data_IF_537621813386
#
_entry.id   IF_537621813386
#
_cell.length_a   1.000
_cell.length_b   1.000
_cell.length_c   1.000
_cell.angle_alpha   90.00
_cell.angle_beta   90.00
_cell.angle_gamma   90.00
#
_symmetry.space_group_name_H-M   'P 1'
#
loop_
_entity.id
_entity.type
_entity.pdbx_description
1 polymer ?
#
# COMPACT_ATOMS: atom_id res chain seq x y z
N UNK A 1 14.04 3.91 -20.31
CA UNK A 1 13.85 4.65 -19.16
C UNK A 1 15.12 4.58 -18.57
N UNK A 2 15.60 3.14 -18.06
CA UNK A 2 16.93 2.81 -17.27
C UNK A 2 18.15 3.63 -17.83
N UNK A 3 18.33 3.96 -18.88
CA UNK A 3 19.30 4.62 -20.08
C UNK A 3 19.32 6.11 -19.98
N UNK A 4 18.57 6.22 -19.05
CA UNK A 4 18.54 8.16 -19.18
C UNK A 4 18.86 8.00 -17.78
N UNK A 5 19.43 7.39 -17.02
CA UNK A 5 19.67 7.88 -15.27
C UNK A 5 18.28 8.00 -14.36
N UNK A 6 19.09 7.37 -13.21
CA UNK A 6 17.48 7.75 -12.05
C UNK A 6 17.04 8.92 -11.87
N UNK A 7 17.58 9.88 -12.11
CA UNK A 7 16.73 11.46 -12.00
C UNK A 7 15.91 11.16 -12.86
N UNK A 8 15.69 10.86 -13.94
CA UNK A 8 14.69 10.93 -15.09
C UNK A 8 13.59 10.15 -14.27
N UNK A 9 13.97 8.98 -13.80
CA UNK A 9 12.74 7.75 -13.35
C UNK A 9 12.38 8.65 -12.20
N UNK A 10 12.78 9.22 -11.35
CA UNK A 10 12.42 9.99 -9.97
C UNK A 10 11.71 11.49 -10.63
N UNK A 11 11.99 12.15 -11.29
CA UNK A 11 11.09 12.81 -12.44
C UNK A 11 9.31 12.95 -12.11
N UNK A 12 9.84 11.46 -13.25
CA UNK A 12 8.46 10.90 -13.87
C UNK A 12 7.63 10.66 -12.52
N UNK A 13 8.50 9.76 -11.49
CA UNK A 13 7.64 9.09 -10.41
C UNK A 13 6.67 10.45 -9.37
N UNK A 14 7.43 11.63 -9.24
CA UNK A 14 6.84 12.88 -8.76
C UNK A 14 6.22 13.70 -9.71
N UNK A 15 5.83 13.42 -10.95
CA UNK A 15 5.22 14.15 -12.05
C UNK A 15 3.58 13.46 -11.67
N UNK A 16 3.70 11.94 -11.73
CA UNK A 16 2.62 10.78 -11.68
C UNK A 16 2.08 11.60 -10.26
N UNK A 17 3.16 11.01 -9.09
CA UNK A 17 2.63 11.20 -7.75
C UNK A 17 1.80 12.76 -7.76
N UNK A 18 2.28 14.07 -8.16
CA UNK A 18 1.61 15.01 -8.24
C UNK A 18 0.51 15.13 -8.88
N UNK A 19 0.01 14.42 -10.09
CA UNK A 19 -0.95 14.57 -11.11
C UNK A 19 -1.64 14.00 -10.32
N UNK A 20 -1.57 12.62 -9.72
CA UNK A 20 -2.59 12.03 -8.36
C UNK A 20 -3.44 12.85 -7.78
N UNK A 21 -1.90 13.76 -6.63
CA UNK A 21 -2.44 14.27 -5.46
C UNK A 21 -3.27 15.78 -5.90
N UNK A 22 -3.01 15.61 -7.21
CA UNK A 22 -3.87 17.09 -7.61
C UNK A 22 -5.38 16.81 -7.97
N UNK A 23 -5.28 15.61 -8.65
CA UNK A 23 -6.40 15.06 -9.11
C UNK A 23 -7.48 15.00 -7.90
N UNK A 24 -6.90 14.03 -7.05
CA UNK A 24 -7.45 13.98 -5.75
C UNK A 24 -7.78 15.19 -4.66
N UNK A 25 -6.82 15.94 -4.80
CA UNK A 25 -6.63 17.45 -4.32
C UNK A 25 -8.50 18.18 -4.47
N UNK A 26 -8.77 18.20 -5.81
CA UNK A 26 -9.83 18.88 -6.82
C UNK A 26 -11.24 18.09 -6.68
N UNK A 27 -10.90 16.87 -6.31
CA UNK A 27 -12.00 16.42 -6.24
C UNK A 27 -12.73 16.16 -4.61
N UNK A 28 -11.29 16.40 -3.68
CA UNK A 28 -12.04 17.09 -2.50
C UNK A 28 -12.38 17.89 -2.04
N UNK A 29 -12.16 18.82 -3.00
CA UNK A 29 -12.42 20.54 -3.11
C UNK A 29 -14.03 20.59 -3.09
N UNK A 30 -14.49 19.77 -4.71
CA UNK A 30 -15.54 19.53 -5.13
C UNK A 30 -16.18 18.92 -4.27
N UNK A 31 -16.04 18.20 -3.63
CA UNK A 31 -17.21 17.36 -2.45
C UNK A 31 -17.33 17.26 -1.00
N UNK A 32 -16.75 18.96 -0.79
CA UNK A 32 -16.83 19.98 0.00
C UNK A 32 -17.21 19.43 1.61
N UNK A 33 -16.06 18.28 1.85
CA UNK A 33 -15.95 17.43 3.52
C UNK A 33 -16.08 18.22 4.61
N UNK A 34 -16.95 17.84 5.62
CA UNK A 34 -16.98 18.57 6.87
C UNK A 34 -15.64 18.66 7.45
N UNK A 35 -14.68 19.54 7.79
CA UNK A 35 -13.26 19.75 8.10
C UNK A 35 -13.58 18.66 9.79
N UNK A 36 -14.26 19.42 10.65
CA UNK A 36 -14.98 19.34 11.92
C UNK A 36 -14.54 17.88 12.03
N UNK A 37 -16.03 16.84 10.91
CA UNK A 37 -15.82 15.65 10.53
C UNK A 37 -14.45 14.71 10.04
N UNK A 38 -13.80 15.33 9.69
CA UNK A 38 -12.33 14.94 9.25
C UNK A 38 -11.35 14.95 10.28
N UNK A 39 -11.28 15.58 11.01
CA UNK A 39 -10.42 16.22 12.29
C UNK A 39 -10.83 15.14 12.96
N UNK A 40 -12.15 14.88 13.54
CA UNK A 40 -12.35 14.20 14.63
C UNK A 40 -11.98 12.78 14.05
N UNK A 41 -12.01 12.11 12.85
CA UNK A 41 -11.77 10.95 11.91
C UNK A 41 -10.40 10.68 12.43
N UNK A 42 -9.12 11.63 12.84
CA UNK A 42 -8.11 11.04 13.15
C UNK A 42 -7.88 10.75 14.54
N UNK A 43 -9.02 10.78 15.29
CA UNK A 43 -8.98 10.55 16.61
C UNK A 43 -9.27 8.76 16.69
N UNK A 44 -8.46 8.17 17.44
CA UNK A 44 -8.90 6.59 17.41
C UNK A 44 -9.91 6.31 18.15
N UNK A 45 -11.02 5.49 17.70
CA UNK A 45 -11.91 5.34 18.32
C UNK A 45 -11.92 3.77 18.82
N UNK A 46 -12.64 3.59 19.85
CA UNK A 46 -12.52 1.61 19.81
C UNK A 46 -13.22 1.18 18.79
N UNK A 47 -14.31 1.74 18.36
CA UNK A 47 -15.50 1.02 17.52
C UNK A 47 -14.92 0.52 16.27
N UNK A 48 -13.19 0.99 15.90
CA UNK A 48 -12.50 0.29 14.89
C UNK A 48 -12.15 -1.00 15.16
N UNK A 49 -12.05 -1.52 16.36
CA UNK A 49 -11.47 -2.71 16.45
C UNK A 49 -13.03 -3.76 17.05
N UNK A 50 -13.72 -3.05 17.97
CA UNK A 50 -15.02 -3.83 18.16
C UNK A 50 -15.65 -4.59 16.46
N UNK A 51 -15.73 -3.63 15.44
CA UNK A 51 -16.68 -4.30 14.63
C UNK A 51 -15.52 -4.79 13.54
N UNK A 52 -16.05 -5.92 13.18
CA UNK A 52 -15.06 -7.14 12.24
C UNK A 52 -14.73 -6.35 10.95
N UNK A 53 -16.26 -5.52 10.17
CA UNK A 53 -15.89 -4.93 8.86
C UNK A 53 -14.57 -3.86 9.01
N UNK A 54 -14.91 -2.86 10.02
CA UNK A 54 -14.32 -1.67 9.95
C UNK A 54 -12.67 -2.42 10.21
N UNK A 55 -12.33 -3.12 11.16
CA UNK A 55 -11.03 -3.86 11.17
C UNK A 55 -10.50 -4.84 10.28
N UNK A 56 -11.48 -5.61 8.82
CA UNK A 56 -10.81 -6.26 8.35
C UNK A 56 -10.66 -4.87 7.11
N UNK A 57 -11.47 -3.67 6.91
CA UNK A 57 -10.80 -2.78 6.01
C UNK A 57 -9.51 -2.16 6.69
N UNK A 58 -9.32 -1.70 7.79
CA UNK A 58 -7.95 -1.04 8.54
C UNK A 58 -7.03 -1.74 8.10
N UNK A 59 -6.99 -3.21 8.55
CA UNK A 59 -5.81 -4.37 8.35
C UNK A 59 -5.36 -4.27 6.56
N UNK A 60 -6.65 -4.48 5.85
CA UNK A 60 -6.31 -3.97 4.47
C UNK A 60 -5.87 -2.47 3.91
N UNK A 61 -6.46 -1.60 4.86
CA UNK A 61 -5.37 -0.15 4.10
C UNK A 61 -3.94 -0.08 4.73
N UNK A 62 -3.64 -1.02 6.24
CA UNK A 62 -2.31 -1.40 6.75
C UNK A 62 -1.62 -1.74 6.10
N UNK A 63 -1.95 -2.92 5.18
CA UNK A 63 -1.18 -3.79 4.66
C UNK A 63 -1.14 -2.99 3.13
N UNK A 64 -1.87 -2.78 2.53
CA UNK A 64 -1.65 -1.66 1.06
C UNK A 64 -0.76 -0.76 1.32
N UNK A 65 -0.62 0.07 2.27
CA UNK A 65 0.37 1.03 2.58
C UNK A 65 2.07 0.72 2.93
N UNK A 66 2.05 -0.52 3.85
CA UNK A 66 3.51 -0.89 3.77
C UNK A 66 3.91 -2.22 3.23
N UNK A 67 4.34 -1.71 1.79
CA UNK A 67 4.19 -2.89 0.88
C UNK A 67 5.63 -3.23 0.83
N UNK A 68 5.93 -4.69 1.08
CA UNK A 68 7.26 -5.10 1.38
C UNK A 68 7.87 -5.22 0.31
N UNK A 69 7.58 -4.63 -1.05
CA UNK A 69 8.47 -4.71 -2.22
C UNK A 69 9.49 -3.02 -2.10
N UNK A 70 8.21 -2.51 -1.24
CA UNK A 70 8.94 -0.94 -0.72
C UNK A 70 10.08 -1.04 0.08
N UNK A 71 10.14 -2.15 0.66
CA UNK A 71 11.35 -2.25 1.68
C UNK A 71 12.62 -2.52 1.36
N UNK A 72 12.79 -3.27 0.19
CA UNK A 72 13.56 -4.09 -0.81
C UNK A 72 14.34 -2.69 -1.63
N UNK A 73 12.77 -2.21 -2.67
CA UNK A 73 13.56 -1.44 -3.13
C UNK A 73 14.32 0.49 -2.27
N UNK A 74 13.67 0.76 -1.34
CA UNK A 74 13.97 1.23 -0.71
C UNK A 74 15.46 1.38 -0.08
N UNK A 75 15.89 -0.19 0.67
CA UNK A 75 16.91 -0.16 0.78
C UNK A 75 18.37 0.13 -0.15
N UNK A 76 17.99 -0.65 -1.08
CA UNK A 76 18.65 -0.23 -2.34
C UNK A 76 19.06 1.21 -3.01
N UNK A 77 18.04 1.86 -3.05
CA UNK A 77 17.61 3.11 -3.96
C UNK A 77 18.28 4.10 -2.80
N UNK A 78 18.78 4.15 -1.52
CA UNK A 78 19.41 4.71 -0.81
C UNK A 78 20.58 4.84 -1.15
N UNK A 79 21.42 3.43 -1.63
CA UNK A 79 22.82 3.26 -2.09
C UNK A 79 23.08 4.06 -3.19
N UNK A 80 22.13 4.11 -3.92
CA UNK A 80 22.66 4.93 -5.44
C UNK A 80 23.03 6.48 -4.84
N UNK A 81 22.73 7.03 -4.38
CA UNK A 81 23.16 8.71 -3.45
C UNK A 81 24.83 8.54 -3.11
N UNK A 82 26.06 9.16 -3.43
CA UNK A 82 27.14 9.46 -3.28
C UNK A 82 27.06 10.17 -1.94
N UNK A 83 27.45 9.82 -0.83
CA UNK A 83 27.99 9.54 -0.03
C UNK A 83 29.75 9.56 0.74
N UNK A 84 30.05 10.26 1.76
CA UNK A 84 31.01 9.64 2.58
C UNK A 84 31.11 8.41 3.01
N UNK A 85 31.69 7.51 2.73
CA UNK A 85 31.67 6.43 3.84
C UNK A 85 32.56 6.13 5.18
N UNK A 86 32.26 7.26 5.37
CA UNK A 86 32.69 7.74 7.20
C UNK A 86 31.34 7.55 8.16
N UNK A 87 31.51 7.63 9.31
CA UNK A 87 30.54 7.56 10.44
C UNK A 87 30.11 9.15 9.96
N UNK A 88 30.32 10.12 10.13
CA UNK A 88 29.32 11.42 9.52
C UNK A 88 28.51 11.61 8.38
N UNK A 89 29.64 11.24 7.26
CA UNK A 89 29.14 10.92 6.46
C UNK A 89 27.54 10.00 6.09
N UNK A 90 27.95 8.48 6.84
CA UNK A 90 26.48 7.96 7.17
C UNK A 90 25.62 8.17 7.71
N UNK A 91 25.82 8.84 8.62
CA UNK A 91 24.42 9.70 9.29
C UNK A 91 23.89 10.79 8.87
N UNK A 92 24.87 11.67 7.91
CA UNK A 92 24.16 12.31 7.28
C UNK A 92 23.15 12.14 5.65
N UNK A 93 23.51 11.03 5.16
CA UNK A 93 23.33 10.31 4.54
C UNK A 93 21.36 9.84 4.79
N UNK A 94 21.69 9.01 6.51
CA UNK A 94 20.35 8.08 6.69
C UNK A 94 19.55 9.00 6.90
N UNK A 95 20.15 10.82 7.75
CA UNK A 95 18.98 11.77 8.15
C UNK A 95 18.45 12.71 6.47
N UNK A 96 19.07 12.61 5.59
CA UNK A 96 18.56 13.50 4.42
C UNK A 96 17.23 12.15 3.86
N UNK A 97 18.16 10.92 3.90
CA UNK A 97 17.00 9.74 3.30
C UNK A 97 15.93 9.47 4.01
N UNK A 98 15.68 9.64 5.35
CA UNK A 98 14.59 9.49 6.49
C UNK A 98 14.03 10.58 6.05
N UNK A 99 14.31 11.90 6.03
CA UNK A 99 13.57 13.18 5.77
C UNK A 99 12.65 12.96 4.22
N UNK A 100 13.67 12.46 3.37
CA UNK A 100 13.15 12.24 1.80
C UNK A 100 11.45 11.41 1.95
N UNK A 101 11.82 10.28 2.89
CA UNK A 101 11.34 9.31 2.71
C UNK A 101 10.04 9.28 4.01
N UNK A 102 10.36 10.28 4.93
CA UNK A 102 8.96 10.32 5.25
C UNK A 102 8.35 11.97 4.42
N UNK A 103 8.78 12.73 4.33
CA UNK A 103 8.05 13.54 3.49
C UNK A 103 7.21 13.01 2.36
N UNK A 104 8.06 11.96 1.39
CA UNK A 104 6.99 11.35 0.62
C UNK A 104 6.18 10.14 1.37
N UNK A 105 5.97 9.71 2.21
CA UNK A 105 5.18 8.82 2.91
C UNK A 105 3.88 9.49 3.40
N UNK A 106 4.10 10.70 4.33
CA UNK A 106 3.33 11.77 4.69
C UNK A 106 1.97 11.98 3.19
N UNK A 107 2.90 12.63 2.09
CA UNK A 107 2.17 13.29 1.56
C UNK A 107 1.18 11.64 0.51
N UNK A 108 1.63 10.64 0.35
CA UNK A 108 0.95 9.33 0.39
C UNK A 108 0.25 9.31 1.07
N UNK A 109 0.12 9.33 2.55
CA UNK A 109 -1.14 9.31 3.60
C UNK A 109 -2.24 10.44 3.04
N UNK A 110 -1.87 11.60 2.74
CA UNK A 110 -2.67 13.01 2.30
C UNK A 110 -3.56 12.03 1.11
N UNK A 111 -3.01 11.45 0.15
CA UNK A 111 -3.81 10.85 -1.03
C UNK A 111 -4.79 10.01 -0.49
N UNK A 112 -4.03 8.93 0.27
CA UNK A 112 -5.01 7.57 1.01
C UNK A 112 -6.08 8.46 1.93
N UNK A 113 -6.23 9.47 2.76
CA UNK A 113 -6.73 10.05 3.56
C UNK A 113 -8.08 11.04 1.95
N UNK A 114 -7.58 11.78 1.11
CA UNK A 114 -8.66 12.53 0.50
C UNK A 114 -9.25 11.37 -0.05
N UNK A 115 -8.67 9.85 -0.56
CA UNK A 115 -9.32 8.95 -1.41
C UNK A 115 -11.17 8.43 -0.28
N UNK A 116 -10.48 8.41 1.13
CA UNK A 116 -11.28 7.80 2.26
C UNK A 116 -12.48 8.86 2.33
N UNK A 117 -11.85 10.09 2.75
CA UNK A 117 -13.06 11.29 2.67
C UNK A 117 -13.81 11.57 1.51
N UNK A 118 -13.00 11.59 0.27
CA UNK A 118 -13.77 11.80 -0.82
C UNK A 118 -15.09 10.49 -0.70
N UNK A 119 -14.86 9.05 -0.50
CA UNK A 119 -15.52 8.11 -0.45
C UNK A 119 -16.74 8.16 0.49
N UNK A 120 -16.60 9.12 1.24
CA UNK A 120 -17.46 8.85 2.36
C UNK A 120 -17.85 10.55 2.52
N UNK A 121 -17.68 11.49 1.49
CA UNK A 121 -18.70 12.35 1.53
C UNK A 121 -19.46 12.32 0.20
N UNK A 122 -18.69 11.71 -0.98
CA UNK A 122 -19.73 11.52 -2.01
C UNK A 122 -20.45 10.32 -1.88
N UNK A 123 -19.90 9.11 -1.55
CA UNK A 123 -21.17 7.91 -1.54
C UNK A 123 -21.70 8.01 -0.22
N UNK A 124 -21.30 7.90 0.75
CA UNK A 124 -21.86 7.74 2.10
C UNK A 124 -22.86 8.52 2.82
N UNK A 125 -22.57 9.62 2.70
CA UNK A 125 -23.85 11.15 2.77
C UNK A 125 -24.85 10.91 1.88
N UNK A 126 -24.66 10.78 0.28
CA UNK A 126 -25.54 10.60 -0.55
C UNK A 126 -26.44 9.23 -0.63
N UNK A 127 -26.33 8.24 0.28
CA UNK A 127 -27.15 7.11 -0.01
C UNK A 127 -26.50 5.98 -0.76
N UNK A 128 -25.72 6.53 -1.32
CA UNK A 128 -24.69 5.55 -1.90
C UNK A 128 -23.98 4.18 -1.62
N UNK A 129 -24.51 3.91 -0.60
CA UNK A 129 -23.84 2.80 0.67
C UNK A 129 -22.99 1.44 -0.02
N UNK A 130 -23.50 1.24 -1.27
CA UNK A 130 -23.70 0.14 -1.99
C UNK A 130 -22.03 0.17 -3.14
N UNK A 131 -21.41 1.36 -2.65
CA UNK A 131 -20.33 1.51 -4.02
C UNK A 131 -19.17 0.77 -3.72
N UNK A 132 -18.66 -0.76 -4.13
CA UNK A 132 -18.43 -1.80 -3.91
C UNK A 132 -17.08 -1.45 -5.08
N UNK A 133 -17.29 -1.17 -6.54
CA UNK A 133 -16.46 -1.08 -7.04
C UNK A 133 -15.62 0.10 -8.26
N UNK A 134 -14.81 -0.05 -8.66
CA UNK A 134 -14.27 1.20 -9.14
C UNK A 134 -14.95 1.71 -9.99
N UNK A 135 -15.40 1.12 -11.03
CA UNK A 135 -16.38 1.69 -12.08
C UNK A 135 -17.77 2.43 -11.72
N UNK A 136 -18.01 1.95 -10.76
CA UNK A 136 -19.37 2.41 -10.11
C UNK A 136 -18.89 3.87 -9.14
N UNK A 137 -17.71 4.23 -8.40
CA UNK A 137 -17.30 5.57 -8.40
C UNK A 137 -16.71 6.15 -9.80
N UNK A 138 -16.59 5.62 -10.92
CA UNK A 138 -16.03 6.23 -11.93
C UNK A 138 -17.55 7.05 -12.70
N UNK A 139 -18.88 5.80 -12.85
CA UNK A 139 -20.24 6.55 -13.05
C UNK A 139 -20.77 7.38 -12.14
N UNK A 140 -20.46 7.46 -10.51
CA UNK A 140 -21.20 8.23 -9.45
C UNK A 140 -20.38 9.51 -9.08
N UNK A 141 -19.08 9.65 -9.57
CA UNK A 141 -18.16 11.05 -9.38
C UNK A 141 -18.94 12.23 -10.15
N UNK A 142 -19.61 12.27 -11.48
CA UNK A 142 -19.52 13.43 -11.93
C UNK A 142 -21.04 13.69 -11.66
N UNK A 143 -21.66 12.85 -11.51
CA UNK A 143 -23.40 13.22 -11.03
C UNK A 143 -23.43 13.68 -9.82
N UNK A 144 -22.61 13.34 -8.64
CA UNK A 144 -22.82 14.25 -6.86
C UNK A 144 -21.80 14.64 -6.69
N UNK A 145 -20.82 14.85 -7.54
CA UNK A 145 -19.98 16.34 -7.36
C UNK A 145 -20.49 17.31 -8.20
N UNK A 146 -21.42 17.48 -9.41
CA UNK A 146 -22.23 18.17 -10.09
C UNK A 146 -21.01 18.59 -10.94
N UNK A 147 -20.15 18.00 -11.47
CA UNK A 147 -19.11 18.84 -12.46
C UNK A 147 -18.69 17.51 -13.30
N UNK A 148 -19.39 17.88 -14.47
CA UNK A 148 -18.89 16.45 -15.83
C UNK A 148 -17.28 16.00 -16.05
N UNK A 149 -16.45 16.55 -15.36
CA UNK A 149 -15.01 16.28 -15.77
C UNK A 149 -14.32 15.01 -14.35
N UNK A 150 -14.96 15.20 -13.35
CA UNK A 150 -15.11 14.43 -11.59
C UNK A 150 -14.50 13.43 -12.02
N UNK A 151 -15.53 12.17 -12.83
CA UNK A 151 -15.23 11.06 -13.52
C UNK A 151 -13.99 11.02 -14.16
N UNK A 152 -13.35 11.84 -15.51
CA UNK A 152 -12.48 11.73 -15.95
C UNK A 152 -11.16 12.57 -15.03
N UNK A 153 -10.90 13.28 -14.19
CA UNK A 153 -9.71 13.47 -13.11
C UNK A 153 -9.70 11.70 -12.34
N UNK A 154 -10.76 11.21 -11.54
CA UNK A 154 -10.34 9.90 -10.87
C UNK A 154 -10.03 8.90 -11.94
N UNK A 155 -10.15 8.37 -13.17
CA UNK A 155 -9.56 7.69 -14.42
C UNK A 155 -8.26 8.13 -14.57
N UNK A 156 -7.71 9.54 -14.80
CA UNK A 156 -6.24 10.11 -14.66
C UNK A 156 -5.79 9.57 -13.63
N UNK A 157 -6.31 9.61 -12.47
CA UNK A 157 -4.99 9.56 -11.42
C UNK A 157 -5.30 8.10 -11.20
N UNK A 158 -6.13 6.77 -11.64
CA UNK A 158 -5.79 5.55 -11.84
C UNK A 158 -5.26 5.02 -12.79
N UNK A 159 -5.47 5.36 -14.08
CA UNK A 159 -3.88 5.57 -14.77
C UNK A 159 -2.54 5.91 -14.15
N UNK A 160 -2.54 6.85 -13.77
CA UNK A 160 -1.09 7.38 -13.29
C UNK A 160 -1.09 6.62 -11.92
N UNK A 161 -1.21 6.44 -11.19
CA UNK A 161 -0.97 5.04 -10.10
C UNK A 161 -1.00 3.80 -10.64
N UNK A 162 -1.39 3.30 -11.50
CA UNK A 162 -1.70 1.76 -12.32
C UNK A 162 0.12 2.10 -12.87
N UNK A 163 0.80 3.08 -13.21
CA UNK A 163 1.93 3.29 -13.85
C UNK A 163 3.03 3.24 -12.91
N UNK A 164 2.57 4.22 -11.54
CA UNK A 164 3.92 4.14 -10.76
C UNK A 164 3.62 2.73 -10.49
N UNK A 165 3.13 2.05 -10.00
CA UNK A 165 3.08 0.72 -9.79
C UNK A 165 4.10 -0.07 -10.38
N UNK A 166 3.95 0.25 -11.67
CA UNK A 166 4.78 -0.99 -12.76
C UNK A 166 6.02 -0.50 -12.69
N UNK A 167 6.27 0.70 -12.28
CA UNK A 167 8.31 1.75 -12.35
C UNK A 167 8.29 0.97 -11.05
N UNK A 168 8.06 1.10 -9.79
CA UNK A 168 8.52 0.60 -8.75
C UNK A 168 8.52 -1.30 -8.54
N UNK A 169 6.94 -1.40 -9.15
CA UNK A 169 7.23 -3.00 -9.12
C UNK A 169 8.32 -3.77 -9.97
N UNK A 170 8.93 -3.00 -11.03
CA UNK A 170 9.89 -3.41 -11.84
C UNK A 170 11.48 -3.42 -11.07
N UNK A 171 11.87 -2.20 -10.22
CA UNK A 171 12.79 -2.33 -9.48
C UNK A 171 12.93 -2.97 -8.50
N UNK A 172 11.87 -3.23 -8.21
CA UNK A 172 12.00 -3.73 -6.70
C UNK A 172 12.28 -5.10 -6.74
N UNK A 173 11.81 -6.01 -7.75
CA UNK A 173 11.71 -7.25 -8.78
C UNK A 173 13.04 -7.97 -8.89
N UNK A 174 13.91 -6.71 -9.52
CA UNK A 174 15.35 -6.77 -10.11
C UNK A 174 16.05 -6.90 -8.49
N UNK A 175 15.89 -5.97 -7.54
CA UNK A 175 16.50 -6.44 -6.40
C UNK A 175 16.26 -7.59 -5.91
N UNK A 176 15.22 -8.07 -5.37
CA UNK A 176 14.93 -9.37 -5.34
C UNK A 176 15.42 -10.50 -5.79
N UNK A 177 15.03 -10.39 -6.83
CA UNK A 177 15.79 -11.31 -8.45
C UNK A 177 17.38 -11.71 -8.01
N UNK A 178 18.02 -10.59 -8.41
CA UNK A 178 19.26 -10.61 -8.12
C UNK A 178 19.92 -10.30 -7.05
N UNK A 179 19.50 -10.10 -5.67
CA UNK A 179 19.27 -10.56 -4.38
C UNK A 179 19.46 -11.63 -3.81
N UNK A 180 18.17 -12.37 -4.14
CA UNK A 180 17.81 -13.56 -3.85
C UNK A 180 18.18 -14.90 -4.37
N UNK A 181 17.83 -15.01 -5.96
CA UNK A 181 18.09 -15.66 -6.29
C UNK A 181 19.30 -15.92 -7.63
N UNK A 182 20.08 -14.49 -7.20
CA UNK A 182 21.61 -14.41 -8.63
C UNK A 182 20.85 -14.23 -9.79
N UNK A 183 19.60 -13.87 -9.92
CA UNK A 183 19.03 -14.42 -11.75
C UNK A 183 19.29 -13.29 -11.86
N UNK A 184 19.89 -12.82 -12.87
CA UNK A 184 19.90 -11.07 -13.89
C UNK A 184 19.21 -11.87 -15.14
N UNK A 185 18.26 -10.68 -14.81
CA UNK A 185 17.18 -10.96 -16.75
C UNK A 185 17.15 -9.41 -17.11
N UNK A 186 17.21 -9.64 -18.33
CA UNK A 186 17.07 -7.74 -18.96
C UNK A 186 15.71 -7.40 -18.70
N UNK A 187 16.06 -6.05 -18.15
CA UNK A 187 14.37 -5.50 -17.37
C UNK A 187 13.39 -5.37 -18.20
N UNK A 188 13.30 -5.46 -19.76
CA UNK A 188 12.28 -5.35 -20.36
C UNK A 188 11.65 -6.37 -20.50
N UNK A 189 12.56 -7.69 -20.21
CA UNK A 189 12.41 -9.05 -20.28
C UNK A 189 11.40 -9.56 -19.01
N UNK A 190 11.83 -8.80 -17.95
CA UNK A 190 11.50 -9.02 -16.42
C UNK A 190 10.21 -8.21 -16.38
N UNK A 191 10.08 -7.36 -17.27
CA UNK A 191 8.66 -6.10 -17.57
C UNK A 191 7.16 -7.14 -18.23
N UNK A 192 8.24 -7.58 -19.36
CA UNK A 192 7.32 -8.45 -19.96
C UNK A 192 6.44 -9.94 -19.44
N UNK A 193 7.92 -10.75 -18.40
CA UNK A 193 7.07 -11.33 -17.97
C UNK A 193 6.30 -11.59 -16.95
N UNK A 194 6.85 -10.68 -15.71
CA UNK A 194 5.77 -9.96 -14.56
C UNK A 194 4.21 -9.43 -14.92
N UNK A 195 4.56 -8.61 -16.33
CA UNK A 195 3.14 -8.39 -16.73
C UNK A 195 1.95 -9.44 -17.25
N UNK A 196 2.54 -10.41 -18.13
CA UNK A 196 1.98 -11.59 -18.63
C UNK A 196 1.32 -12.61 -17.75
N UNK A 197 1.98 -12.67 -16.10
CA UNK A 197 1.87 -13.62 -14.91
C UNK A 197 0.71 -12.61 -14.56
N UNK A 198 0.45 -11.63 -14.27
CA UNK A 198 -0.26 -10.68 -14.09
C UNK A 198 -1.70 -10.75 -14.47
N UNK A 199 -1.50 -10.27 -16.34
CA UNK A 199 -2.22 -10.11 -17.20
C UNK A 199 -3.14 -11.47 -17.11
N UNK A 200 -2.78 -12.37 -17.73
CA UNK A 200 -3.31 -13.21 -17.95
C UNK A 200 -4.28 -14.45 -16.77
N UNK A 201 -3.91 -14.81 -15.80
CA UNK A 201 -4.96 -15.03 -15.02
C UNK A 201 -6.26 -13.82 -14.66
N UNK A 202 -5.70 -13.02 -14.85
CA UNK A 202 -7.05 -11.48 -14.57
C UNK A 202 -7.89 -11.68 -15.92
N UNK A 203 -7.01 -11.71 -16.96
CA UNK A 203 -7.78 -11.65 -17.87
C UNK A 203 -8.79 -12.95 -18.49
N UNK A 204 -8.51 -14.30 -18.35
CA UNK A 204 -8.90 -15.32 -17.96
C UNK A 204 -10.12 -15.45 -16.79
N UNK A 205 -9.73 -14.82 -15.71
CA UNK A 205 -11.16 -14.95 -14.80
C UNK A 205 -12.31 -14.28 -15.16
N UNK A 206 -12.23 -12.59 -15.63
CA UNK A 206 -12.87 -11.90 -16.11
C UNK A 206 -13.56 -12.46 -17.40
N UNK A 207 -12.68 -13.22 -18.35
CA UNK A 207 -13.62 -13.76 -19.30
C UNK A 207 -14.45 -14.79 -19.26
N UNK A 208 -14.39 -15.56 -17.98
CA UNK A 208 -15.06 -16.48 -17.71
C UNK A 208 -16.30 -16.22 -17.00
N UNK A 209 -15.97 -15.63 -15.47
CA UNK A 209 -16.73 -14.91 -14.28
C UNK A 209 -17.13 -13.69 -14.80
N UNK A 210 -16.53 -13.13 -15.89
CA UNK A 210 -17.63 -11.88 -15.52
C UNK A 210 -16.74 -10.39 -15.17
N UNK A 211 -16.63 -9.17 -15.07
CA UNK A 211 -16.70 -7.71 -14.75
C UNK A 211 -16.90 -8.02 -13.00
N UNK A 212 -17.78 -8.73 -12.12
CA UNK A 212 -18.09 -8.52 -10.87
C UNK A 212 -16.79 -9.51 -10.20
N UNK A 213 -15.88 -10.21 -10.78
CA UNK A 213 -14.98 -11.07 -10.13
C UNK A 213 -13.77 -9.99 -10.17
N UNK A 214 -14.12 -8.91 -10.51
CA UNK A 214 -12.31 -7.87 -10.58
C UNK A 214 -12.25 -7.57 -9.21
N UNK A 215 -13.25 -7.20 -8.27
CA UNK A 215 -13.22 -6.51 -6.70
C UNK A 215 -12.48 -8.18 -5.93
N UNK A 216 -12.57 -9.45 -6.66
CA UNK A 216 -12.38 -10.20 -5.73
C UNK A 216 -10.70 -10.68 -6.09
N UNK A 217 -10.40 -10.61 -7.19
CA UNK A 217 -9.01 -10.92 -7.85
C UNK A 217 -7.99 -10.04 -6.95
N UNK A 218 -8.37 -8.27 -6.89
CA UNK A 218 -7.55 -7.45 -6.14
C UNK A 218 -7.59 -7.90 -4.66
N UNK A 219 -8.57 -8.19 -4.05
CA UNK A 219 -8.48 -8.84 -2.73
C UNK A 219 -7.88 -9.66 -2.63
N UNK A 220 -7.64 -10.88 -3.44
CA UNK A 220 -7.21 -12.04 -3.39
C UNK A 220 -5.26 -11.85 -3.85
N UNK A 221 -4.93 -10.73 -4.42
CA UNK A 221 -3.97 -10.09 -4.45
C UNK A 221 -2.94 -9.48 -3.55
N UNK A 222 -4.14 -9.21 -2.59
CA UNK A 222 -3.76 -8.42 -1.33
C UNK A 222 -3.47 -9.39 -0.05
N UNK A 223 -4.09 -10.42 -0.69
CA UNK A 223 -3.78 -11.61 0.30
C UNK A 223 -2.39 -12.49 -0.18
N UNK A 224 -2.29 -12.28 -1.23
CA UNK A 224 -0.95 -13.01 -1.49
C UNK A 224 0.43 -11.67 -1.07
N UNK A 225 0.32 -10.33 -0.97
CA UNK A 225 0.80 -9.42 -0.41
C UNK A 225 1.37 -10.00 0.95
N UNK A 226 0.11 -9.67 1.29
CA UNK A 226 0.12 -10.07 3.32
C UNK A 226 0.76 -11.02 3.32
N UNK A 227 0.75 -12.26 2.97
CA UNK A 227 1.80 -13.41 2.98
C UNK A 227 3.01 -13.00 3.19
N UNK A 228 3.84 -11.82 2.36
CA UNK A 228 5.11 -11.88 2.30
C UNK A 228 5.86 -10.76 3.21
N UNK A 229 4.57 -10.07 3.75
CA UNK A 229 5.05 -8.73 5.07
C UNK A 229 5.72 -9.38 5.97
N UNK A 230 5.14 -10.22 6.70
CA UNK A 230 5.92 -11.30 8.12
C UNK A 230 7.77 -11.11 7.62
N UNK A 231 7.45 -12.35 6.25
CA UNK A 231 8.82 -12.95 5.77
C UNK A 231 10.38 -11.10 5.52
N UNK A 232 9.54 -10.02 5.14
CA UNK A 232 10.31 -8.93 4.88
C UNK A 232 10.33 -8.13 6.44
N UNK A 233 9.37 -7.41 6.96
CA UNK A 233 9.64 -7.26 8.25
C UNK A 233 11.34 -7.80 9.22
N UNK A 234 10.19 -8.74 9.64
CA UNK A 234 11.01 -9.51 10.72
C UNK A 234 12.52 -9.73 10.41
N UNK A 235 13.20 -10.25 9.04
CA UNK A 235 14.66 -9.80 8.72
C UNK A 235 15.02 -8.62 9.19
N UNK A 236 14.32 -7.81 8.73
CA UNK A 236 14.67 -6.07 8.64
C UNK A 236 14.60 -6.12 9.98
N UNK A 237 13.70 -6.21 11.23
CA UNK A 237 13.91 -5.57 12.42
C UNK A 237 14.96 -6.71 13.49
N UNK A 238 15.25 -7.52 12.66
CA UNK A 238 16.53 -8.42 13.09
C UNK A 238 17.69 -7.86 12.99
N UNK A 239 17.95 -7.77 11.56
CA UNK A 239 19.13 -7.05 11.21
C UNK A 239 19.60 -5.71 11.43
N UNK A 240 18.64 -4.89 11.52
CA UNK A 240 18.92 -3.28 12.27
C UNK A 240 19.18 -2.94 13.25
N UNK A 241 19.04 -4.21 14.47
CA UNK A 241 18.87 -4.37 15.42
C UNK A 241 19.98 -5.00 16.15
N UNK A 242 20.64 -6.00 15.26
CA UNK A 242 21.56 -6.47 15.63
C UNK A 242 23.23 -5.66 15.51
N UNK A 243 23.70 -5.24 16.85
CA UNK A 243 25.00 -4.21 16.59
C UNK A 243 26.27 -4.61 15.85
N UNK A 244 26.26 -6.31 15.81
CA UNK A 244 27.62 -7.39 14.93
C UNK A 244 27.24 -6.74 13.39
N UNK A 245 26.10 -6.37 12.61
CA UNK A 245 25.92 -6.32 11.60
C UNK A 245 25.63 -4.62 11.05
N UNK A 246 24.94 -3.55 12.11
CA UNK A 246 25.12 -2.69 12.39
C UNK A 246 25.95 -1.63 13.24
N UNK A 247 26.55 -2.12 13.93
CA UNK A 247 27.65 -1.42 14.54
C UNK A 247 27.22 -0.13 15.42
N UNK A 248 27.46 0.67 15.45
CA UNK A 248 27.02 1.91 15.72
C UNK A 248 25.94 2.63 15.40
N UNK A 249 25.26 2.05 14.10
CA UNK A 249 23.93 2.70 13.45
C UNK A 249 22.80 1.42 14.10
N UNK A 250 22.93 0.67 15.15
CA UNK A 250 22.07 -0.29 15.43
C UNK A 250 20.86 0.90 16.08
N UNK A 251 19.66 0.12 15.90
CA UNK A 251 18.28 0.50 16.08
C UNK A 251 18.64 0.99 17.87
N UNK A 252 18.24 2.39 18.14
CA UNK A 252 18.09 2.80 19.62
C UNK A 252 17.00 2.33 20.49
N UNK A 253 16.95 2.09 21.58
CA UNK A 253 15.69 1.45 22.38
C UNK A 253 14.43 1.53 21.80
N UNK A 254 13.84 3.08 21.44
CA UNK A 254 12.71 3.77 21.27
C UNK A 254 12.33 3.24 19.92
N UNK A 255 13.17 3.21 18.78
CA UNK A 255 12.85 1.98 17.62
C UNK A 255 12.50 0.84 17.44
N UNK A 256 13.95 -0.08 18.88
CA UNK A 256 13.60 -0.97 18.67
C UNK A 256 12.71 -1.42 19.64
N UNK A 257 11.29 -0.33 20.64
CA UNK A 257 10.31 -1.18 20.91
C UNK A 257 9.11 -0.38 19.82
N UNK A 258 9.07 0.21 19.39
CA UNK A 258 8.05 0.73 18.33
C UNK A 258 8.36 -0.21 17.35
N UNK A 259 9.25 -0.21 16.69
CA UNK A 259 9.69 -1.63 15.35
C UNK A 259 9.22 -2.91 15.50
N UNK A 260 9.45 -3.33 16.40
CA UNK A 260 9.06 -4.48 17.26
C UNK A 260 7.55 -4.41 17.65
N UNK A 261 7.04 -3.57 18.38
CA UNK A 261 5.29 -3.44 18.38
C UNK A 261 4.85 -3.64 16.90
N UNK A 262 4.84 -2.45 15.99
CA UNK A 262 4.51 -2.72 14.82
C UNK A 262 4.73 -4.06 14.00
N UNK A 263 5.75 -4.21 14.24
CA UNK A 263 6.35 -5.72 13.39
C UNK A 263 5.11 -6.76 13.86
N UNK A 264 4.86 -7.09 14.85
CA UNK A 264 4.03 -7.85 15.80
C UNK A 264 2.64 -7.52 15.33
N UNK A 265 2.15 -6.47 15.32
CA UNK A 265 0.70 -6.23 15.38
C UNK A 265 0.78 -6.36 13.33
N UNK A 266 1.77 -6.13 13.09
CA UNK A 266 1.85 -6.51 11.61
C UNK A 266 1.40 -7.67 11.32
N UNK A 267 2.46 -8.92 11.80
CA UNK A 267 2.27 -10.22 11.64
C UNK A 267 1.15 -10.79 12.31
N UNK A 268 0.31 -10.45 13.36
CA UNK A 268 -0.47 -10.96 14.02
C UNK A 268 -1.76 -10.91 13.14
N UNK A 269 -1.83 -9.34 12.46
CA UNK A 269 -2.95 -9.12 11.60
C UNK A 269 -2.76 -10.05 10.59
N UNK A 270 -1.95 -10.10 9.61
CA UNK A 270 -1.74 -10.69 8.13
C UNK A 270 -1.94 -12.30 8.62
N UNK A 271 -1.56 -12.43 10.17
CA UNK A 271 -2.20 -14.40 10.42
C UNK A 271 -3.30 -14.43 10.52
N UNK A 272 -3.47 -13.41 11.31
CA UNK A 272 -5.55 -13.48 11.24
C UNK A 272 -6.31 -13.41 9.75
N UNK A 273 -5.62 -12.53 8.97
CA UNK A 273 -6.06 -12.55 7.53
C UNK A 273 -6.32 -13.40 7.08
N UNK A 274 -5.16 -14.24 7.07
CA UNK A 274 -5.11 -15.73 6.26
C UNK A 274 -5.36 -17.11 6.69
N UNK A 275 -5.71 -16.44 8.20
CA UNK A 275 -6.19 -17.51 9.01
C UNK A 275 -8.01 -17.65 8.63
N UNK A 276 -8.39 -15.74 8.32
CA UNK A 276 -10.01 -15.94 8.14
C UNK A 276 -10.33 -16.49 7.02
N UNK A 277 -9.26 -16.11 5.97
CA UNK A 277 -9.34 -16.25 4.19
C UNK A 277 -9.47 -17.53 4.41
N UNK A 278 -8.57 -18.81 4.71
CA UNK A 278 -8.30 -20.26 4.53
C UNK A 278 -8.91 -21.07 5.31
N UNK A 279 -9.31 -20.64 6.51
CA UNK A 279 -9.88 -21.83 7.57
C UNK A 279 -11.08 -21.94 7.23
N UNK A 280 -11.95 -23.57 7.28
CA UNK A 280 -12.81 -24.05 6.80
C UNK A 280 -13.97 -23.23 7.97
N UNK A 281 -15.13 -22.75 7.72
CA UNK A 281 -16.72 -22.22 8.54
C UNK A 281 -16.71 -22.73 10.07
N UNK A 282 -16.97 -24.03 9.87
CA UNK A 282 -16.55 -24.79 11.15
C UNK A 282 -15.52 -24.61 12.38
N UNK A 283 -14.24 -24.21 11.19
CA UNK A 283 -13.27 -23.92 12.16
C UNK A 283 -12.93 -22.50 12.77
N UNK A 284 -13.39 -21.93 12.27
CA UNK A 284 -13.71 -20.78 11.69
C UNK A 284 -14.69 -20.04 13.24
N UNK A 285 -15.62 -20.85 13.14
CA UNK A 285 -16.84 -21.08 14.28
C UNK A 285 -16.54 -21.36 15.13
N UNK A 286 -16.08 -22.84 15.72
CA UNK A 286 -14.99 -22.84 17.07
C UNK A 286 -14.23 -22.34 17.77
N UNK A 287 -12.95 -21.43 16.65
CA UNK A 287 -11.92 -20.57 17.12
C UNK A 287 -12.45 -19.53 17.75
N UNK A 288 -13.54 -18.97 17.13
CA UNK A 288 -13.99 -17.68 17.99
C UNK A 288 -15.58 -17.74 18.89
N UNK A 289 -16.16 -18.88 18.61
CA UNK A 289 -16.93 -19.11 19.51
C UNK A 289 -15.80 -19.69 20.90
N UNK A 290 -14.13 -20.05 21.00
CA UNK A 290 -13.92 -20.50 22.03
C UNK A 290 -13.29 -19.27 22.72
N UNK A 291 -13.23 -18.18 21.83
CA UNK A 291 -12.96 -16.59 21.99
C UNK A 291 -13.97 -15.73 22.44
N UNK A 292 -15.38 -16.33 22.42
CA UNK A 292 -16.26 -15.37 23.15
C UNK A 292 -16.51 -14.29 22.07
N UNK A 293 -16.25 -14.30 20.96
CA UNK A 293 -16.07 -13.05 19.95
C UNK A 293 -16.73 -13.77 18.53
N UNK A 294 -17.55 -13.22 17.94
CA UNK A 294 -18.40 -13.27 16.88
C UNK A 294 -17.47 -13.80 15.83
N UNK A 295 -18.14 -14.43 15.16
CA UNK A 295 -17.32 -15.17 13.51
C UNK A 295 -17.29 -13.87 12.32
N UNK A 296 -16.18 -13.95 12.01
CA UNK A 296 -16.51 -13.13 10.80
C UNK A 296 -17.20 -13.43 9.49
N UNK A 297 -18.33 -12.84 8.91
CA UNK A 297 -18.92 -12.94 7.78
C UNK A 297 -18.59 -13.35 6.54
N UNK A 298 -17.98 -14.28 6.02
CA UNK A 298 -17.40 -14.13 4.94
C UNK A 298 -17.78 -13.96 3.84
#
# INVERSE_FOLDING_TARGET
>A
LQNKGFRYIEALVITLILTIGTCFAIELILSKPSIIGVALGFVPGPRIILNQEMLYVSIGILGATVMPHNLYLHSSIVQTRKFEQTPRGKREAIKFATIDSTVALMFALFINGAILVLAASAFHWSGHQNVAEIQDAYKLLSPLLGVSFASVLFAVALLASGQNSTLTGTLAGQIVMEGFLNFRITPWVRRLLTRLIAIIPAVLVIGIFGEGKTTQLLVASQVVLSMQLGFAVWPLMRFTGEKAKMGEFANGLVVKIFGWMTAIIIISLNVKLLFDTFMPEPVLKAFYGFLGIPAPTQ
#
